data_IF_790798928458
#
_entry.id   IF_790798928458
#
_cell.length_a   1.000
_cell.length_b   1.000
_cell.length_c   1.000
_cell.angle_alpha   90.00
_cell.angle_beta   90.00
_cell.angle_gamma   90.00
#
_symmetry.space_group_name_H-M   'P 1'
#
loop_
_entity.id
_entity.type
_entity.pdbx_description
1 polymer ?
#
# COMPACT_ATOMS: atom_id res chain seq x y z
N UNK A 1 27.33 -74.58 -24.66
CA UNK A 1 26.69 -73.34 -25.02
C UNK A 1 27.96 -72.57 -24.55
N UNK A 2 28.93 -72.35 -25.00
CA UNK A 2 30.05 -71.45 -24.51
C UNK A 2 30.51 -69.87 -24.87
N UNK A 3 29.85 -69.01 -24.01
CA UNK A 3 30.38 -67.14 -24.00
C UNK A 3 31.54 -66.98 -24.53
N UNK A 4 31.61 -66.21 -25.37
CA UNK A 4 32.97 -65.60 -25.87
C UNK A 4 33.57 -64.49 -25.09
N UNK A 5 34.59 -63.94 -24.73
CA UNK A 5 35.49 -63.09 -24.56
C UNK A 5 35.82 -61.96 -24.79
N UNK A 6 35.46 -61.00 -23.94
CA UNK A 6 35.74 -59.59 -24.01
C UNK A 6 37.47 -59.65 -24.53
N UNK A 7 37.31 -58.30 -25.25
CA UNK A 7 38.76 -58.18 -25.23
C UNK A 7 39.43 -56.68 -24.63
N UNK A 8 40.76 -56.74 -24.12
CA UNK A 8 41.56 -55.87 -23.43
C UNK A 8 41.39 -54.18 -23.61
N UNK A 9 40.79 -53.27 -22.58
CA UNK A 9 41.28 -52.21 -23.05
C UNK A 9 42.51 -51.49 -22.89
N UNK A 10 42.65 -50.26 -24.02
CA UNK A 10 44.05 -49.64 -24.26
C UNK A 10 43.79 -48.29 -23.33
N UNK A 11 45.21 -48.21 -22.10
CA UNK A 11 45.02 -46.72 -22.25
C UNK A 11 45.45 -45.87 -22.73
N UNK A 12 44.41 -44.68 -23.17
CA UNK A 12 44.68 -43.36 -23.72
C UNK A 12 45.22 -42.39 -22.72
N UNK A 13 46.24 -42.20 -22.82
CA UNK A 13 46.15 -41.00 -22.22
C UNK A 13 45.70 -39.87 -22.86
N UNK A 14 44.94 -39.03 -21.22
CA UNK A 14 44.42 -37.88 -21.36
C UNK A 14 44.84 -36.72 -20.80
N UNK A 15 45.53 -35.51 -21.99
CA UNK A 15 45.68 -34.10 -21.53
C UNK A 15 45.00 -33.46 -20.28
N UNK A 16 45.74 -32.97 -19.44
CA UNK A 16 45.19 -32.18 -18.17
C UNK A 16 44.12 -30.70 -18.75
N UNK A 17 43.05 -30.78 -19.09
CA UNK A 17 42.38 -29.63 -19.76
C UNK A 17 42.39 -28.88 -17.62
N UNK A 18 43.18 -27.54 -17.75
CA UNK A 18 42.88 -26.71 -17.23
C UNK A 18 41.48 -26.09 -16.73
N UNK A 19 40.46 -26.18 -15.72
CA UNK A 19 39.50 -25.26 -15.69
C UNK A 19 39.53 -24.10 -15.58
N UNK A 20 40.33 -23.10 -16.12
CA UNK A 20 39.82 -21.69 -15.21
C UNK A 20 38.80 -21.47 -14.99
N UNK A 21 38.57 -21.33 -13.56
CA UNK A 21 37.26 -21.24 -13.14
C UNK A 21 36.84 -19.23 -13.27
N UNK A 22 36.09 -18.93 -14.43
CA UNK A 22 36.08 -17.62 -14.38
C UNK A 22 34.93 -17.51 -13.06
N UNK A 23 35.68 -16.58 -11.87
CA UNK A 23 34.91 -16.28 -11.46
C UNK A 23 33.71 -14.99 -11.90
N UNK A 24 32.49 -15.40 -12.53
CA UNK A 24 31.47 -14.37 -12.45
C UNK A 24 31.55 -13.59 -11.25
N UNK A 25 31.16 -12.21 -11.74
CA UNK A 25 30.41 -11.28 -10.51
C UNK A 25 29.46 -11.63 -10.05
N UNK A 26 29.37 -12.10 -8.60
CA UNK A 26 27.54 -12.37 -8.19
C UNK A 26 27.34 -10.71 -8.41
N UNK A 27 26.58 -10.61 -9.68
CA UNK A 27 25.54 -9.38 -9.60
C UNK A 27 24.39 -9.58 -8.92
N UNK A 28 24.04 -8.67 -7.75
CA UNK A 28 22.91 -9.09 -7.21
C UNK A 28 21.66 -9.28 -8.42
N UNK A 29 21.26 -10.24 -8.80
CA UNK A 29 20.31 -10.18 -9.21
C UNK A 29 18.87 -9.31 -9.04
N UNK A 30 18.18 -8.33 -9.20
CA UNK A 30 17.68 -7.62 -9.00
C UNK A 30 16.30 -8.49 -9.24
N UNK A 31 15.64 -8.84 -8.54
CA UNK A 31 14.86 -9.74 -8.62
C UNK A 31 13.37 -8.92 -9.64
N UNK A 32 13.08 -9.42 -10.94
CA UNK A 32 12.60 -8.56 -11.63
C UNK A 32 11.07 -8.43 -10.70
N UNK A 33 10.73 -6.79 -11.16
CA UNK A 33 9.41 -6.42 -10.42
C UNK A 33 8.37 -6.73 -11.37
N UNK A 34 7.61 -7.62 -9.97
CA UNK A 34 6.15 -8.06 -10.66
C UNK A 34 5.49 -7.49 -11.70
N UNK A 35 5.46 -7.82 -12.58
CA UNK A 35 3.96 -6.69 -13.00
C UNK A 35 4.79 -5.28 -13.35
N UNK A 36 6.01 -4.85 -12.97
CA UNK A 36 6.09 -3.37 -13.61
C UNK A 36 5.85 -2.51 -12.32
N UNK A 37 5.46 -3.26 -11.18
CA UNK A 37 5.24 -2.14 -10.05
C UNK A 37 6.14 -2.17 -9.40
N UNK A 38 6.83 -0.49 -8.84
CA UNK A 38 7.65 -0.71 -7.92
C UNK A 38 7.42 -1.22 -6.01
N UNK A 39 8.43 -2.02 -5.99
CA UNK A 39 8.41 -2.59 -5.08
C UNK A 39 9.29 -1.67 -3.20
N UNK A 40 10.41 -1.38 -3.88
CA UNK A 40 11.96 -0.42 -3.15
C UNK A 40 11.71 0.74 -3.44
N UNK A 41 11.85 1.39 -2.39
CA UNK A 41 11.70 3.00 -2.30
C UNK A 41 13.06 3.74 -1.48
N UNK A 42 13.29 4.85 -1.32
CA UNK A 42 14.78 5.54 -1.03
C UNK A 42 14.11 5.34 0.26
N UNK A 43 13.80 4.51 1.01
CA UNK A 43 13.69 5.02 3.14
C UNK A 43 15.12 5.41 3.28
N UNK A 44 16.00 5.09 3.49
CA UNK A 44 17.29 5.58 3.80
C UNK A 44 17.10 7.53 3.89
N UNK A 45 16.98 8.08 2.69
CA UNK A 45 16.49 9.70 2.66
C UNK A 45 15.32 9.99 3.00
N UNK A 46 14.88 9.61 4.29
CA UNK A 46 13.56 9.59 4.93
C UNK A 46 13.90 10.24 6.37
N UNK A 47 13.78 11.14 6.51
CA UNK A 47 13.17 11.81 8.36
C UNK A 47 11.41 11.43 8.42
N UNK A 48 11.34 10.31 8.77
CA UNK A 48 10.09 9.97 9.06
C UNK A 48 9.49 10.88 10.14
N UNK A 49 7.75 11.22 9.75
CA UNK A 49 7.10 11.92 11.15
C UNK A 49 5.70 11.99 10.87
N UNK A 50 5.24 11.51 12.00
CA UNK A 50 3.56 11.64 12.16
C UNK A 50 3.09 12.68 11.98
N UNK A 51 3.45 13.85 11.53
CA UNK A 51 2.69 14.75 11.31
C UNK A 51 3.22 15.15 9.94
N UNK A 52 2.59 16.15 9.28
CA UNK A 52 2.49 16.74 8.13
C UNK A 52 1.75 16.34 6.98
N UNK A 53 1.87 15.15 6.50
CA UNK A 53 1.61 14.67 4.74
C UNK A 53 1.59 15.14 3.72
N UNK A 54 1.26 15.53 2.53
CA UNK A 54 1.35 16.24 1.56
C UNK A 54 0.06 16.54 1.57
N UNK A 55 -0.07 17.01 -0.09
CA UNK A 55 -1.69 18.08 -0.37
C UNK A 55 -2.46 16.65 -0.74
N UNK A 56 -2.11 15.50 -0.86
CA UNK A 56 -3.36 14.25 -1.03
C UNK A 56 -3.80 13.94 -0.06
N UNK A 57 -2.67 13.66 1.05
CA UNK A 57 -2.98 13.37 2.37
C UNK A 57 -2.43 14.03 3.76
N UNK A 58 -2.95 14.68 4.18
CA UNK A 58 -2.67 15.31 5.52
C UNK A 58 -3.13 14.86 7.09
N UNK A 59 -1.70 14.32 7.49
CA UNK A 59 -1.76 13.82 9.22
C UNK A 59 -1.75 14.78 9.96
N UNK A 60 -2.62 15.81 9.72
CA UNK A 60 -3.55 16.87 10.85
C UNK A 60 -4.47 15.84 11.60
N UNK A 61 -4.30 15.60 13.28
CA UNK A 61 -4.96 14.75 13.92
C UNK A 61 -6.30 16.02 13.67
N UNK A 62 -7.10 15.18 14.49
CA UNK A 62 -8.89 14.65 13.93
C UNK A 62 -9.18 15.81 12.87
N UNK A 63 -8.48 15.55 11.63
CA UNK A 63 -9.50 15.17 10.56
C UNK A 63 -10.02 14.38 10.28
N UNK A 64 -11.10 14.65 9.79
CA UNK A 64 -11.49 13.38 8.91
C UNK A 64 -12.51 13.59 8.08
N UNK A 65 -12.12 12.51 7.03
CA UNK A 65 -13.79 12.93 5.46
C UNK A 65 -14.40 11.63 5.83
N UNK A 66 -15.63 12.20 5.41
CA UNK A 66 -16.64 11.15 5.28
C UNK A 66 -17.14 11.09 3.98
N UNK A 67 -17.32 9.69 3.42
CA UNK A 67 -17.32 9.38 2.05
C UNK A 67 -18.62 8.08 2.57
N UNK A 68 -19.51 8.39 1.41
CA UNK A 68 -20.75 7.62 1.14
C UNK A 68 -21.17 7.48 -0.10
N UNK A 69 -21.53 6.04 -0.75
CA UNK A 69 -22.63 5.84 -1.52
C UNK A 69 -24.19 6.40 -1.53
N UNK A 70 -24.81 7.03 -0.70
CA UNK A 70 -25.47 7.76 -0.24
C UNK A 70 -26.33 8.81 -1.08
N UNK A 71 -25.48 10.00 -1.85
CA UNK A 71 -25.84 10.64 -2.54
C UNK A 71 -25.02 10.17 -3.79
N UNK A 72 -24.71 9.14 -4.15
CA UNK A 72 -24.28 8.69 -5.68
C UNK A 72 -25.26 8.99 -6.66
N UNK A 73 -25.16 9.17 -7.60
CA UNK A 73 -26.60 9.11 -8.52
C UNK A 73 -26.17 8.71 -9.70
N UNK A 74 -25.23 7.93 -9.58
CA UNK A 74 -24.54 6.85 -10.73
C UNK A 74 -24.43 5.39 -10.52
N UNK A 75 -24.23 5.44 -9.64
CA UNK A 75 -24.04 4.49 -8.71
C UNK A 75 -25.17 3.27 -8.22
N UNK A 76 -25.01 1.86 -8.88
CA UNK A 76 -25.96 1.00 -8.42
C UNK A 76 -25.84 0.53 -7.40
N UNK A 77 -26.06 0.63 -6.11
CA UNK A 77 -26.14 0.24 -5.05
C UNK A 77 -26.66 -1.61 -5.01
N UNK A 78 -25.80 -2.19 -5.02
CA UNK A 78 -25.96 -3.92 -5.35
C UNK A 78 -25.23 -4.32 -3.34
N UNK A 79 -24.40 -3.27 -2.86
CA UNK A 79 -24.28 -3.96 -0.99
C UNK A 79 -24.81 -2.75 -0.36
N UNK A 80 -26.16 -2.61 -0.48
CA UNK A 80 -26.66 -1.16 0.34
C UNK A 80 -26.32 -0.15 0.29
N UNK A 81 -26.36 0.43 1.80
CA UNK A 81 -25.78 2.25 2.51
C UNK A 81 -24.32 1.98 2.48
N UNK A 82 -23.31 2.02 2.46
CA UNK A 82 -21.91 2.31 2.58
C UNK A 82 -21.43 3.72 3.04
N UNK A 83 -20.75 4.25 4.38
CA UNK A 83 -20.70 4.95 5.03
C UNK A 83 -19.26 4.85 5.65
N UNK A 84 -17.71 5.64 4.80
CA UNK A 84 -16.95 5.40 5.55
C UNK A 84 -16.16 6.68 6.43
N UNK A 85 -15.45 6.86 7.18
CA UNK A 85 -14.70 7.56 8.31
C UNK A 85 -13.93 7.35 7.96
N UNK A 86 -12.59 8.54 7.50
CA UNK A 86 -11.21 8.29 7.68
C UNK A 86 -10.82 9.45 8.47
N UNK A 87 -10.31 9.12 9.28
CA UNK A 87 -10.03 9.92 10.84
C UNK A 87 -8.60 9.97 10.74
N UNK A 88 -7.75 11.24 10.84
CA UNK A 88 -6.37 11.12 11.73
C UNK A 88 -6.52 11.04 12.70
N UNK A 89 -6.14 10.08 14.03
CA UNK A 89 -6.13 9.65 15.41
C UNK A 89 -4.68 10.52 16.06
N UNK A 90 -5.08 11.22 17.31
CA UNK A 90 -4.00 11.76 17.82
C UNK A 90 -2.51 10.42 18.72
N UNK A 91 -3.47 8.93 18.17
CA UNK A 91 -2.05 7.98 18.27
C UNK A 91 -1.37 7.39 17.58
N UNK A 92 -0.22 7.42 17.93
CA UNK A 92 1.22 7.19 16.76
C UNK A 92 1.54 5.67 17.69
N UNK A 93 1.90 4.98 16.56
CA UNK A 93 2.70 3.12 16.63
C UNK A 93 3.85 3.63 16.39
N UNK A 94 4.89 3.30 17.39
CA UNK A 94 6.46 2.99 16.81
C UNK A 94 6.26 1.49 16.57
N UNK A 95 6.96 1.44 15.15
CA UNK A 95 7.50 0.26 13.86
C UNK A 95 8.84 0.12 14.05
N UNK A 96 9.28 -0.92 14.09
CA UNK A 96 10.75 -1.66 14.06
C UNK A 96 10.89 -2.10 12.55
N UNK A 97 11.73 -1.76 11.59
CA UNK A 97 11.91 -2.73 10.37
C UNK A 97 13.70 -3.10 9.75
N UNK A 98 13.86 -4.40 9.09
CA UNK A 98 14.77 -4.48 8.63
C UNK A 98 15.28 -3.36 7.24
N UNK A 99 15.80 -2.80 7.54
CA UNK A 99 16.02 -1.76 5.98
C UNK A 99 17.44 -1.65 5.64
N UNK A 100 18.05 -1.80 4.44
CA UNK A 100 19.63 -2.44 4.06
C UNK A 100 20.44 -2.67 5.11
N UNK A 101 20.14 -3.93 5.72
CA UNK A 101 21.23 -4.64 6.81
C UNK A 101 21.04 -3.89 7.64
N UNK A 102 19.92 -2.63 8.36
CA UNK A 102 19.96 -2.22 9.93
C UNK A 102 18.92 -2.20 10.31
N UNK A 103 18.50 -2.41 11.65
CA UNK A 103 17.07 -2.18 12.29
C UNK A 103 16.92 -0.55 12.09
N UNK A 104 15.62 0.15 11.41
CA UNK A 104 15.09 1.11 11.29
C UNK A 104 13.69 1.23 12.72
N UNK A 105 13.44 2.43 13.02
CA UNK A 105 11.99 2.85 13.99
C UNK A 105 11.49 3.91 13.04
N UNK A 106 10.47 3.88 13.09
CA UNK A 106 9.47 5.10 12.74
C UNK A 106 8.23 5.39 13.91
N UNK A 107 8.20 6.35 14.11
CA UNK A 107 6.88 6.76 14.94
C UNK A 107 5.78 6.93 13.87
N UNK A 108 5.02 6.14 13.62
CA UNK A 108 3.81 6.55 12.47
C UNK A 108 2.50 6.97 13.29
N UNK A 109 1.53 8.06 12.40
CA UNK A 109 0.36 8.34 12.71
C UNK A 109 -0.55 7.65 12.67
N UNK A 110 -1.63 7.08 13.52
CA UNK A 110 -2.94 6.26 13.28
C UNK A 110 -4.25 7.06 12.76
N UNK A 111 -3.78 6.42 11.55
CA UNK A 111 -5.30 7.21 10.31
C UNK A 111 -6.17 5.77 10.52
N UNK A 112 -7.56 6.19 11.19
CA UNK A 112 -8.62 5.12 11.01
C UNK A 112 -9.53 5.14 10.21
N UNK A 113 -9.87 3.85 9.39
CA UNK A 113 -11.39 3.86 8.74
C UNK A 113 -12.34 3.02 9.34
N UNK A 114 -13.02 3.58 9.38
CA UNK A 114 -14.44 3.36 10.28
C UNK A 114 -15.71 3.04 9.23
N UNK A 115 -15.93 1.72 9.19
CA UNK A 115 -16.94 1.26 7.74
C UNK A 115 -18.31 0.87 8.22
N UNK A 116 -19.29 1.15 7.68
CA UNK A 116 -20.88 0.74 8.12
C UNK A 116 -21.36 0.52 7.13
N UNK A 117 -21.99 -0.69 6.94
CA UNK A 117 -22.92 -1.39 6.17
C UNK A 117 -24.43 -1.02 5.92
N UNK A 118 -25.61 -0.48 5.74
CA UNK A 118 -26.97 -0.02 6.61
C UNK A 118 -26.90 0.26 7.85
N UNK A 119 -25.98 0.54 8.45
CA UNK A 119 -26.15 1.38 9.54
C UNK A 119 -25.21 0.17 10.38
N UNK A 120 -24.56 -0.46 10.28
CA UNK A 120 -23.99 -1.64 11.09
C UNK A 120 -23.02 -0.98 11.22
N UNK A 121 -21.65 -1.37 11.84
CA UNK A 121 -20.18 -1.22 11.78
C UNK A 121 -19.74 -2.60 11.01
N UNK A 122 -19.25 -2.75 9.95
CA UNK A 122 -19.17 -3.68 9.09
C UNK A 122 -16.97 -3.99 9.45
N UNK A 123 -16.42 -2.73 9.36
CA UNK A 123 -14.76 -2.79 9.51
C UNK A 123 -14.61 -1.63 10.10
N UNK A 124 -13.28 -2.15 10.76
CA UNK A 124 -12.74 -0.77 11.74
C UNK A 124 -11.21 -0.91 11.04
N UNK A 125 -10.34 -0.55 10.06
CA UNK A 125 -8.85 -0.63 10.00
C UNK A 125 -8.24 0.87 10.19
N UNK A 126 -7.02 0.36 11.17
CA UNK A 126 -6.12 1.28 11.70
C UNK A 126 -5.25 1.35 10.97
N UNK A 127 -4.68 2.36 9.77
CA UNK A 127 -3.25 2.31 9.62
C UNK A 127 -2.24 3.13 9.65
N UNK A 128 -1.30 2.65 9.76
CA UNK A 128 0.10 3.34 10.61
C UNK A 128 0.73 3.94 9.25
N UNK A 129 0.56 5.07 9.23
CA UNK A 129 1.15 5.94 7.79
C UNK A 129 2.13 6.90 8.76
N UNK A 130 3.18 7.53 7.72
CA UNK A 130 4.45 8.79 8.13
C UNK A 130 4.40 9.28 7.36
N UNK A 131 5.01 10.67 6.97
CA UNK A 131 5.62 11.23 6.14
C UNK A 131 6.77 11.23 6.30
N UNK A 132 7.97 10.94 5.01
CA UNK A 132 9.04 11.35 4.61
C UNK A 132 9.51 12.68 3.77
N UNK A 133 9.79 13.48 4.90
CA UNK A 133 10.78 14.38 5.08
C UNK A 133 11.80 14.03 4.36
N UNK A 134 12.32 15.04 3.27
CA UNK A 134 11.86 16.30 2.50
C UNK A 134 10.93 15.80 1.47
N UNK A 135 10.53 14.60 1.13
CA UNK A 135 10.09 14.30 -0.30
C UNK A 135 8.35 14.46 0.16
N UNK A 136 8.27 14.75 1.54
CA UNK A 136 6.47 14.31 1.73
C UNK A 136 5.80 13.31 0.94
N UNK A 137 6.18 11.92 0.63
CA UNK A 137 5.47 10.84 0.31
C UNK A 137 4.79 10.22 2.11
N UNK A 138 3.64 9.78 1.43
CA UNK A 138 3.28 9.07 2.79
C UNK A 138 3.11 7.87 2.84
N UNK A 139 3.89 6.95 3.47
CA UNK A 139 4.50 5.49 3.61
C UNK A 139 3.78 4.97 4.43
N UNK A 140 3.04 3.88 3.96
CA UNK A 140 2.42 2.52 4.62
C UNK A 140 3.24 1.70 5.50
N UNK A 141 3.25 1.38 6.60
CA UNK A 141 3.66 0.92 7.67
C UNK A 141 2.85 -0.90 8.22
N UNK A 142 1.92 -0.94 8.13
CA UNK A 142 1.38 -1.68 8.09
C UNK A 142 -0.46 -1.45 8.80
N UNK A 143 -1.22 -2.33 9.12
CA UNK A 143 -2.56 -1.99 9.45
C UNK A 143 -2.72 -3.09 10.47
N UNK A 144 -3.62 -2.78 11.74
CA UNK A 144 -4.66 -3.51 12.71
C UNK A 144 -6.01 -3.70 12.01
N UNK A 145 -6.53 -4.56 11.39
CA UNK A 145 -8.02 -4.73 10.83
C UNK A 145 -8.94 -5.46 11.74
N UNK A 146 -9.99 -5.39 11.93
CA UNK A 146 -11.24 -5.56 12.90
C UNK A 146 -12.31 -5.60 12.05
N UNK A 147 -13.10 -6.67 12.36
CA UNK A 147 -14.72 -7.23 11.86
C UNK A 147 -15.57 -6.20 12.66
N UNK A 148 -17.00 -5.78 12.21
CA UNK A 148 -17.78 -5.61 13.00
C UNK A 148 -18.06 -5.81 14.49
N UNK A 149 -18.27 -6.64 14.89
CA UNK A 149 -17.98 -8.02 15.97
C UNK A 149 -16.04 -7.10 17.06
N UNK A 150 -15.55 -6.46 16.90
CA UNK A 150 -14.38 -6.11 17.46
C UNK A 150 -13.14 -7.38 17.10
N UNK A 151 -13.34 -8.47 16.34
CA UNK A 151 -11.98 -9.46 16.78
C UNK A 151 -11.48 -8.64 15.51
N UNK A 152 -9.95 -9.18 15.58
CA UNK A 152 -8.72 -8.90 15.00
C UNK A 152 -9.16 -10.06 13.40
N UNK A 153 -9.13 -9.29 12.25
CA UNK A 153 -9.00 -9.99 10.92
C UNK A 153 -7.64 -10.19 11.09
N UNK A 154 -7.46 -11.66 9.82
CA UNK A 154 -6.16 -11.88 9.53
C UNK A 154 -5.13 -11.13 8.59
N UNK A 155 -5.99 -9.94 7.97
CA UNK A 155 -5.50 -9.25 6.91
C UNK A 155 -4.44 -8.03 7.44
N UNK A 156 -4.39 -7.55 9.14
CA UNK A 156 -3.53 -7.05 9.09
C UNK A 156 -2.10 -7.59 9.09
N UNK A 157 -1.29 -6.41 8.91
CA UNK A 157 -0.03 -6.56 8.94
C UNK A 157 0.76 -5.51 9.58
N UNK A 158 2.46 -5.87 9.49
CA UNK A 158 2.86 -4.63 9.83
C UNK A 158 4.74 -4.77 9.34
N UNK A 159 5.08 -4.00 8.93
CA UNK A 159 6.74 -3.98 8.48
C UNK A 159 7.39 -4.29 9.26
N UNK A 160 8.68 -5.69 9.10
CA UNK A 160 9.22 -5.90 9.91
C UNK A 160 9.14 -7.61 10.38
N UNK A 161 7.60 -7.62 10.06
CA UNK A 161 7.21 -9.06 10.58
C UNK A 161 7.16 -9.35 9.43
N UNK A 162 6.98 -11.11 9.18
CA UNK A 162 6.97 -12.27 8.45
C UNK A 162 7.41 -11.73 7.07
N UNK A 163 8.95 -11.08 6.83
CA UNK A 163 8.77 -10.34 5.65
C UNK A 163 8.47 -9.05 5.04
N UNK A 164 7.41 -8.70 5.90
CA UNK A 164 6.52 -7.12 5.27
C UNK A 164 7.55 -5.95 5.45
N UNK A 165 7.61 -5.46 4.38
CA UNK A 165 7.94 -3.75 4.31
C UNK A 165 7.21 -3.07 3.54
N UNK A 166 7.56 -1.66 3.97
CA UNK A 166 6.91 -0.14 3.65
C UNK A 166 6.48 0.03 2.43
N UNK A 167 5.29 0.43 2.12
CA UNK A 167 5.11 0.97 1.16
C UNK A 167 5.05 2.62 0.86
N UNK A 168 5.03 2.51 -0.47
CA UNK A 168 3.56 4.34 -0.53
C UNK A 168 2.73 4.52 -0.20
N UNK A 169 1.90 5.36 0.78
CA UNK A 169 0.14 5.04 0.50
C UNK A 169 -0.12 6.40 -0.43
N UNK A 170 0.43 7.65 -0.56
CA UNK A 170 0.17 8.50 -1.18
C UNK A 170 1.34 9.10 -1.41
N UNK A 171 1.91 9.32 -2.86
CA UNK A 171 3.28 9.88 -3.34
C UNK A 171 3.18 11.66 -3.52
N UNK A 172 3.67 12.55 -3.04
CA UNK A 172 3.97 13.86 -3.19
C UNK A 172 4.08 14.65 -3.98
N UNK A 173 5.05 14.16 -5.05
CA UNK A 173 6.01 15.03 -6.36
C UNK A 173 5.92 13.92 -7.16
N UNK A 174 5.07 12.79 -6.98
CA UNK A 174 5.83 11.53 -8.37
C UNK A 174 4.59 11.17 -8.45
N UNK A 175 3.62 11.98 -8.47
CA UNK A 175 2.08 11.85 -9.26
C UNK A 175 2.26 11.77 -11.05
N UNK A 176 3.07 10.75 -11.49
CA UNK A 176 3.16 10.45 -13.33
C UNK A 176 2.09 9.81 -13.77
N UNK A 177 1.57 10.09 -14.81
CA UNK A 177 0.73 8.76 -15.22
C UNK A 177 1.48 7.99 -15.50
N UNK A 178 1.28 6.43 -15.39
CA UNK A 178 1.31 5.14 -15.35
C UNK A 178 2.40 4.92 -14.57
N UNK A 179 2.90 5.90 -13.58
CA UNK A 179 3.15 5.37 -12.22
C UNK A 179 2.61 4.13 -11.64
N UNK A 180 3.31 3.23 -11.11
CA UNK A 180 3.15 2.09 -10.48
C UNK A 180 4.15 1.55 -9.43
N UNK A 181 3.47 1.33 -7.97
CA UNK A 181 4.11 0.85 -6.92
C UNK A 181 3.46 -0.14 -6.15
N UNK A 182 4.04 -0.45 -5.12
CA UNK A 182 3.14 -1.43 -4.26
C UNK A 182 2.89 -0.09 -2.90
N UNK A 183 1.80 -0.22 -2.24
CA UNK A 183 1.42 0.69 -1.26
C UNK A 183 1.72 -0.15 0.05
N UNK A 184 1.37 -1.72 -0.45
CA UNK A 184 1.96 -2.58 0.79
C UNK A 184 2.62 -3.87 0.12
N UNK A 185 3.27 -4.74 0.89
CA UNK A 185 4.10 -5.59 0.77
C UNK A 185 4.24 -6.57 1.95
N UNK A 186 3.46 -7.36 2.42
CA UNK A 186 3.44 -8.28 2.91
C UNK A 186 3.32 -9.47 2.30
N UNK A 187 3.35 -10.77 2.88
CA UNK A 187 2.46 -11.57 2.39
C UNK A 187 0.82 -12.06 2.33
N UNK A 188 0.04 -11.23 2.77
CA UNK A 188 -1.20 -11.08 3.26
C UNK A 188 -2.26 -10.28 2.62
N UNK A 189 -0.90 -8.66 2.62
CA UNK A 189 -1.36 -7.85 1.67
C UNK A 189 -0.68 -6.99 0.68
N UNK A 190 -0.72 -6.90 -0.15
CA UNK A 190 0.36 -6.71 -1.22
C UNK A 190 -0.45 -5.56 -2.84
N UNK A 191 -1.43 -4.77 -2.15
CA UNK A 191 -1.89 -3.75 -2.24
C UNK A 191 -1.08 -2.85 -3.18
N UNK A 192 -1.25 -2.47 -4.74
CA UNK A 192 -0.22 -2.35 -5.92
C UNK A 192 -1.23 -0.90 -6.43
N UNK A 193 -0.41 0.39 -6.69
CA UNK A 193 -1.34 1.28 -7.28
C UNK A 193 -0.55 1.81 -9.31
N UNK A 194 -1.74 1.93 -9.80
CA UNK A 194 -1.05 2.46 -10.62
C UNK A 194 -2.14 3.77 -10.98
N UNK A 195 -1.54 4.89 -11.18
CA UNK A 195 -1.69 6.34 -11.63
C UNK A 195 -2.35 6.25 -12.95
N UNK A 196 -3.89 6.50 -13.36
CA UNK A 196 -4.44 6.58 -14.42
C UNK A 196 -5.25 7.68 -14.75
N UNK A 197 -5.44 8.50 -14.45
CA UNK A 197 -5.80 9.87 -14.54
C UNK A 197 -5.31 11.33 -13.89
N UNK A 198 -5.37 12.53 -14.36
CA UNK A 198 -4.54 13.61 -13.69
C UNK A 198 -4.87 14.53 -14.34
N UNK A 199 -5.08 15.94 -13.35
CA UNK A 199 -4.95 17.35 -13.61
C UNK A 199 -6.62 17.67 -14.20
N UNK A 200 -7.84 16.60 -13.77
CA UNK A 200 -9.31 16.70 -13.99
C UNK A 200 -10.12 17.25 -12.78
N UNK A 201 -10.81 17.68 -13.49
CA UNK A 201 -12.24 18.05 -11.92
C UNK A 201 -13.25 17.03 -11.34
N UNK A 202 -13.63 16.92 -10.01
CA UNK A 202 -14.26 16.01 -9.73
C UNK A 202 -15.35 17.02 -9.41
N UNK A 203 -16.65 16.68 -9.29
CA UNK A 203 -17.70 17.14 -8.20
C UNK A 203 -18.26 16.24 -7.84
N UNK A 204 -18.47 16.13 -6.39
CA UNK A 204 -18.70 15.33 -5.32
C UNK A 204 -19.81 16.09 -4.44
N UNK A 205 -20.95 15.37 -3.27
CA UNK A 205 -21.63 16.58 -2.70
C UNK A 205 -21.09 17.19 -1.58
N UNK A 206 -19.34 17.29 -1.33
CA UNK A 206 -18.95 18.05 -0.44
C UNK A 206 -18.16 19.03 -1.17
N UNK A 207 -18.40 19.34 -2.78
CA UNK A 207 -18.04 20.57 -3.78
C UNK A 207 -17.21 20.02 -4.96
N UNK A 208 -17.09 21.18 -5.64
CA UNK A 208 -15.80 20.75 -6.59
C UNK A 208 -14.57 21.19 -6.79
N UNK A 209 -13.51 20.43 -7.01
CA UNK A 209 -12.12 19.87 -6.88
C UNK A 209 -11.51 19.97 -8.09
N UNK A 210 -10.56 20.30 -7.89
CA UNK A 210 -9.96 20.65 -9.26
C UNK A 210 -8.23 20.04 -9.13
N UNK A 211 -7.85 19.91 -10.39
CA UNK A 211 -6.51 18.83 -10.87
C UNK A 211 -5.82 17.98 -9.58
N UNK A 212 -7.38 17.02 -9.63
CA UNK A 212 -7.37 15.56 -9.16
C UNK A 212 -6.51 14.60 -10.03
N UNK A 213 -6.47 13.60 -9.24
CA UNK A 213 -5.76 12.62 -9.72
C UNK A 213 -6.07 11.32 -9.31
N UNK A 214 -6.26 10.20 -10.30
CA UNK A 214 -7.28 9.28 -10.04
C UNK A 214 -6.53 7.74 -10.47
N UNK A 215 -6.66 7.02 -9.08
CA UNK A 215 -6.06 5.67 -9.44
C UNK A 215 -6.63 4.21 -9.25
N UNK A 216 -5.95 3.72 -10.07
CA UNK A 216 -6.52 2.05 -10.18
C UNK A 216 -5.46 1.32 -9.04
N UNK A 217 -6.14 0.27 -7.96
CA UNK A 217 -5.78 -0.09 -7.21
C UNK A 217 -5.55 -1.93 -7.76
N UNK A 218 -4.76 -2.44 -7.80
CA UNK A 218 -4.91 -3.46 -7.60
C UNK A 218 -3.99 -4.71 -6.45
N UNK A 219 -4.59 -6.36 -6.51
CA UNK A 219 -3.62 -6.73 -5.90
C UNK A 219 -3.22 -8.10 -6.29
N UNK A 220 -2.01 -8.49 -6.56
CA UNK A 220 -1.70 -10.07 -6.88
C UNK A 220 -2.44 -11.17 -6.11
N UNK A 221 -3.02 -10.45 -4.97
CA UNK A 221 -3.66 -12.09 -4.22
C UNK A 221 -4.98 -12.69 -4.70
N UNK A 222 -5.82 -11.06 -5.08
CA UNK A 222 -7.43 -11.40 -5.72
C UNK A 222 -7.31 -10.67 -7.55
N UNK A 223 -7.01 -11.71 -8.63
CA UNK A 223 -6.98 -11.68 -9.60
C UNK A 223 -7.63 -10.99 -10.27
N UNK A 224 -7.44 -9.98 -10.76
CA UNK A 224 -8.73 -9.66 -12.10
C UNK A 224 -10.01 -8.76 -10.58
N UNK A 225 -9.33 -8.20 -9.57
CA UNK A 225 -9.98 -7.46 -8.50
C UNK A 225 -9.51 -5.71 -9.17
N UNK A 226 -10.33 -4.65 -9.20
CA UNK A 226 -9.66 -3.60 -8.96
C UNK A 226 -10.87 -2.58 -8.88
N UNK A 227 -10.07 -1.72 -8.10
CA UNK A 227 -10.99 -0.53 -7.38
C UNK A 227 -10.41 0.84 -7.77
N UNK A 228 -10.85 1.91 -7.73
CA UNK A 228 -10.65 2.69 -8.65
C UNK A 228 -10.71 4.52 -6.92
N UNK A 229 -9.79 5.06 -6.68
CA UNK A 229 -9.65 5.70 -5.70
C UNK A 229 -9.35 7.08 -6.55
N UNK A 230 -9.87 8.45 -6.06
CA UNK A 230 -9.37 9.60 -6.79
C UNK A 230 -9.32 10.41 -5.55
N UNK A 231 -8.02 11.35 -5.58
CA UNK A 231 -7.71 12.21 -5.16
C UNK A 231 -7.21 13.44 -4.87
N UNK A 232 -7.47 14.79 -4.21
CA UNK A 232 -7.52 15.97 -5.20
C UNK A 232 -6.76 17.03 -3.76
N UNK A 233 -6.07 17.80 -4.28
CA UNK A 233 -5.19 18.55 -3.41
C UNK A 233 -5.55 19.36 -2.67
N UNK A 234 -5.08 19.02 -1.43
CA UNK A 234 -5.95 20.19 -0.35
C UNK A 234 -6.98 19.69 0.49
N UNK A 235 -7.27 18.35 -0.01
CA UNK A 235 -8.65 17.40 0.36
C UNK A 235 -8.41 15.99 1.15
N UNK A 236 -7.88 15.59 -0.19
CA UNK A 236 -7.45 14.34 0.04
C UNK A 236 -7.92 13.33 -0.81
N UNK A 237 -8.59 11.84 -0.02
CA UNK A 237 -9.68 10.95 -0.71
C UNK A 237 -11.13 12.12 -1.13
N UNK A 238 -11.40 11.71 -2.61
CA UNK A 238 -12.85 12.61 -2.82
C UNK A 238 -13.51 11.40 -3.30
N UNK A 239 -13.41 10.16 -3.55
CA UNK A 239 -13.86 8.88 -4.28
C UNK A 239 -12.99 7.63 -3.96
N UNK A 240 -14.02 6.52 -3.66
CA UNK A 240 -13.57 5.64 -3.30
C UNK A 240 -14.92 4.70 -3.71
N UNK A 241 -13.83 3.95 -5.26
CA UNK A 241 -15.10 3.55 -6.16
C UNK A 241 -16.52 4.37 -6.17
N UNK A 242 -17.78 3.41 -5.58
CA UNK A 242 -18.81 4.37 -5.35
C UNK A 242 -19.19 5.26 -4.12
N UNK A 243 -18.02 5.36 -3.23
CA UNK A 243 -18.27 6.24 -2.20
C UNK A 243 -17.85 7.24 -3.01
N UNK A 244 -18.79 8.10 -2.23
CA UNK A 244 -18.43 10.09 -2.86
C UNK A 244 -17.84 11.27 -1.43
N UNK A 245 -16.91 11.88 -1.10
CA UNK A 245 -16.79 12.39 -0.37
C UNK A 245 -18.03 13.24 -0.37
N UNK A 246 -18.59 13.19 1.40
CA UNK A 246 -20.17 14.23 1.64
C UNK A 246 -19.63 15.20 2.53
N UNK A 247 -18.41 15.43 3.45
CA UNK A 247 -18.11 16.25 4.16
C UNK A 247 -16.84 16.32 4.62
N UNK A 248 -15.72 17.35 5.23
CA UNK A 248 -14.48 17.23 5.43
C UNK A 248 -14.62 18.01 6.98
N UNK A 249 -14.51 17.09 7.74
CA UNK A 249 -14.30 18.01 9.02
C UNK A 249 -13.13 18.17 9.87
N UNK A 250 -12.59 18.97 10.68
CA UNK A 250 -10.86 19.56 10.84
C UNK A 250 -10.98 19.58 12.50
N UNK A 251 -11.68 18.52 13.13
CA UNK A 251 -12.01 18.54 14.67
C UNK A 251 -12.78 17.50 14.89
N UNK A 252 -12.70 16.28 14.38
CA UNK A 252 -13.89 15.22 14.64
C UNK A 252 -13.32 14.42 15.26
N UNK A 253 -13.91 13.48 16.38
CA UNK A 253 -13.47 12.32 16.69
C UNK A 253 -14.00 11.40 16.15
N UNK A 254 -13.58 10.05 15.96
CA UNK A 254 -13.58 8.98 15.05
C UNK A 254 -14.96 8.59 15.27
N UNK A 255 -15.70 8.16 14.87
CA UNK A 255 -16.90 7.06 15.40
C UNK A 255 -16.52 6.02 16.18
N UNK A 256 -15.33 5.26 16.38
CA UNK A 256 -14.51 4.25 17.32
C UNK A 256 -14.48 4.84 18.60
N UNK A 257 -14.43 5.98 19.15
CA UNK A 257 -14.30 6.97 20.53
C UNK A 257 -15.52 7.24 21.34
N UNK A 258 -16.65 7.04 20.85
CA UNK A 258 -17.71 7.02 21.39
C UNK A 258 -18.57 5.69 22.19
N UNK A 259 -17.56 4.69 21.78
CA UNK A 259 -18.21 3.49 22.80
C UNK A 259 -17.07 3.27 24.25
#
# INVERSE_FOLDING_TARGET
MRKPKEPAMSVLNRPAVLLLAALAPLGAAFAANPGGYTNEFPIAACDFNSTGGNAFLKLKVNRQLYLSNKECRSCVREDGLVELWITILPETRVIHFPYAGKMRSVRARVMEEFETEDGELDEVSRNFVADCSPMHDVYYFGEDVFDGDGNALPDGWLAGRDGARPGVLVPDRAFFLGSRYFQEFAPNAKDRVEHTSMGFTVDVPAGTFHNCVETTETTPLEPGHESFKTYCPGVGLVRDDDLELIAVYENAQSPSAKD
#
